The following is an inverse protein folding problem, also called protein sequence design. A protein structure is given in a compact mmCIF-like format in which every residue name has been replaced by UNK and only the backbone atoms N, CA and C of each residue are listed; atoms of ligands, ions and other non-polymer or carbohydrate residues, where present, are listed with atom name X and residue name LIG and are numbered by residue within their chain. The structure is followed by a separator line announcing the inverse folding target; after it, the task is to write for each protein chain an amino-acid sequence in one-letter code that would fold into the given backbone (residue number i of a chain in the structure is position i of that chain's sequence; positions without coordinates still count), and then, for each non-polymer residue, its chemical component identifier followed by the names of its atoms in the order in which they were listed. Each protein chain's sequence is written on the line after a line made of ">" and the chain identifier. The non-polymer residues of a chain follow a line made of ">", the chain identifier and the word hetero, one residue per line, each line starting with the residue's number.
data_IF_514385737288
#
_entry.id   IF_514385737288
#
_cell.length_a   1.000
_cell.length_b   1.000
_cell.length_c   1.000
_cell.angle_alpha   90.00
_cell.angle_beta   90.00
_cell.angle_gamma   90.00
#
_symmetry.space_group_name_H-M   'P 1'
#
loop_
_entity.id
_entity.type
_entity.pdbx_description
1 polymer ?
#
# COMPACT_ATOMS: atom_id res chain seq x y z
N UNK A 1 -21.38 -7.45 9.63
CA UNK A 1 -20.82 -8.42 9.97
C UNK A 1 -19.74 -8.82 9.36
N UNK A 2 -18.85 -9.18 9.48
CA UNK A 2 -17.83 -9.89 8.87
C UNK A 2 -18.05 -11.21 8.25
N UNK A 3 -17.45 -11.52 7.64
CA UNK A 3 -18.34 -13.16 6.52
C UNK A 3 -16.90 -13.79 6.48
N UNK A 4 -15.90 -13.40 5.72
CA UNK A 4 -14.58 -13.91 5.41
C UNK A 4 -13.43 -13.31 5.78
N UNK A 5 -12.32 -14.37 6.13
CA UNK A 5 -10.93 -13.55 6.30
C UNK A 5 -9.99 -14.68 5.59
N UNK A 6 -8.84 -13.86 4.65
CA UNK A 6 -7.84 -14.47 4.01
C UNK A 6 -6.62 -13.95 4.09
N UNK A 7 -5.39 -14.38 5.13
CA UNK A 7 -4.51 -14.00 4.92
C UNK A 7 -3.42 -13.84 3.09
N UNK A 8 -2.90 -12.92 3.22
CA UNK A 8 -2.30 -12.85 1.89
C UNK A 8 -0.34 -12.94 2.64
N UNK A 9 0.95 -13.08 1.54
CA UNK A 9 2.04 -12.77 1.76
C UNK A 9 2.32 -12.65 0.01
N UNK A 10 2.58 -11.23 -0.25
CA UNK A 10 3.03 -11.10 -1.99
C UNK A 10 4.66 -10.81 -2.08
N UNK A 11 5.68 -11.37 -2.88
CA UNK A 11 7.21 -10.59 -2.73
C UNK A 11 6.90 -9.73 -3.46
N UNK A 12 7.62 -8.28 -2.96
CA UNK A 12 7.88 -7.13 -3.98
C UNK A 12 8.83 -7.60 -4.52
N UNK A 13 9.08 -6.55 -5.96
CA UNK A 13 9.77 -6.64 -6.87
C UNK A 13 11.19 -5.71 -6.48
N UNK A 14 11.51 -4.88 -5.51
CA UNK A 14 12.12 -4.36 -5.27
C UNK A 14 12.14 -4.26 -3.70
N UNK A 15 13.48 -4.08 -2.58
CA UNK A 15 13.44 -3.93 -1.10
C UNK A 15 12.78 -2.54 -0.67
N UNK A 16 11.17 -2.64 -0.01
CA UNK A 16 10.62 -0.78 0.28
C UNK A 16 10.45 -1.15 1.27
N UNK A 17 10.50 0.14 2.02
CA UNK A 17 10.87 0.04 3.85
C UNK A 17 11.08 -1.23 4.54
N UNK A 18 12.47 -1.82 4.42
CA UNK A 18 13.01 -2.35 5.22
C UNK A 18 12.18 -4.28 4.55
N UNK A 19 10.94 -3.74 3.85
CA UNK A 19 10.55 -5.39 3.68
C UNK A 19 10.88 -5.81 2.25
N UNK A 20 10.51 -7.11 2.10
CA UNK A 20 10.69 -7.99 0.73
C UNK A 20 9.44 -8.99 0.23
N UNK A 21 8.45 -9.22 1.78
CA UNK A 21 7.00 -9.03 1.25
C UNK A 21 6.02 -8.44 2.10
N UNK A 22 4.94 -8.48 1.31
CA UNK A 22 4.15 -7.74 2.02
C UNK A 22 2.86 -8.68 2.36
N UNK A 23 2.27 -8.83 3.68
CA UNK A 23 1.48 -9.30 4.22
C UNK A 23 0.32 -8.80 4.26
N UNK A 24 -0.67 -9.23 5.00
CA UNK A 24 -2.38 -8.48 5.46
C UNK A 24 -3.32 -10.23 5.39
N UNK A 25 -4.48 -9.20 5.33
CA UNK A 25 -5.53 -10.16 5.44
C UNK A 25 -6.40 -8.85 4.52
N UNK A 26 -6.93 -10.22 3.58
CA UNK A 26 -8.73 -9.52 3.09
C UNK A 26 -9.93 -9.73 3.62
N UNK A 27 -10.62 -8.79 3.89
CA UNK A 27 -11.59 -9.13 5.50
C UNK A 27 -12.91 -8.87 4.21
N UNK A 28 -13.64 -9.76 4.27
CA UNK A 28 -15.35 -9.23 3.94
C UNK A 28 -16.79 -9.40 4.46
N UNK A 29 -17.02 -7.93 4.27
CA UNK A 29 -18.18 -7.77 4.60
C UNK A 29 -19.48 -7.14 3.83
N UNK A 30 -20.37 -6.25 4.22
CA UNK A 30 -21.48 -6.27 3.74
C UNK A 30 -21.27 -5.46 2.26
N UNK A 31 -20.16 -4.59 2.66
CA UNK A 31 -19.57 -3.56 1.40
C UNK A 31 -18.92 -4.17 0.43
N UNK A 32 -18.47 -4.71 0.46
CA UNK A 32 -17.50 -5.68 -0.48
C UNK A 32 -16.51 -5.88 0.46
N UNK A 33 -14.96 -6.01 0.23
CA UNK A 33 -13.39 -6.65 0.15
C UNK A 33 -12.88 -5.03 0.90
N UNK A 34 -12.15 -5.45 1.92
CA UNK A 34 -11.70 -4.80 2.71
C UNK A 34 -9.48 -5.28 2.74
N UNK A 35 -8.89 -4.24 2.89
CA UNK A 35 -7.27 -4.98 3.42
C UNK A 35 -7.16 -4.17 4.71
N UNK A 36 -6.31 -5.09 5.71
CA UNK A 36 -6.20 -5.43 7.45
C UNK A 36 -4.34 -4.89 6.50
N UNK A 37 -3.42 -4.76 6.89
CA UNK A 37 -2.30 -4.82 6.17
C UNK A 37 -1.23 -3.35 6.86
N UNK A 38 -1.29 -3.70 8.23
CA UNK A 38 -0.23 -2.81 9.12
C UNK A 38 1.13 -3.52 8.66
N UNK A 39 1.82 -2.78 9.02
CA UNK A 39 3.26 -3.10 8.87
C UNK A 39 3.83 -3.79 10.43
N UNK A 40 4.81 -5.24 10.59
CA UNK A 40 5.01 -6.06 11.58
C UNK A 40 5.32 -5.04 13.00
N UNK A 41 5.93 -3.48 12.50
CA UNK A 41 6.42 -2.80 13.77
C UNK A 41 5.12 -2.08 14.52
N UNK A 42 3.73 -1.80 14.02
CA UNK A 42 2.71 -1.24 14.46
C UNK A 42 2.02 -2.31 15.37
N UNK A 43 1.78 -1.93 16.43
CA UNK A 43 1.45 -2.53 18.15
C UNK A 43 0.01 -1.23 17.98
N UNK A 44 -0.65 -1.61 19.22
CA UNK A 44 -1.46 -0.56 19.69
C UNK A 44 -0.84 0.58 20.66
N UNK A 45 -1.16 1.41 20.25
CA UNK A 45 -2.55 1.98 19.47
C UNK A 45 -2.97 2.38 18.65
N UNK A 46 -1.48 2.30 18.09
CA UNK A 46 -1.07 2.83 16.03
C UNK A 46 -1.93 1.29 15.23
N UNK A 47 -1.74 0.42 15.72
CA UNK A 47 -3.08 -0.84 14.55
C UNK A 47 -4.30 -0.72 15.05
N UNK A 48 -4.85 0.22 15.73
CA UNK A 48 -6.40 0.47 15.91
C UNK A 48 -7.06 0.80 15.01
N UNK A 49 -6.29 1.98 14.17
CA UNK A 49 -6.53 3.02 13.33
C UNK A 49 -6.86 1.96 12.18
N UNK A 50 -5.64 0.87 11.63
CA UNK A 50 -5.79 0.18 10.62
C UNK A 50 -7.01 -1.02 10.26
N UNK A 51 -7.43 -1.53 12.13
CA UNK A 51 -8.47 -1.92 11.60
C UNK A 51 -9.55 -1.17 11.46
N UNK A 52 -9.93 0.13 12.24
CA UNK A 52 -10.83 1.05 12.13
C UNK A 52 -11.19 1.02 10.15
N UNK A 53 -9.92 1.70 9.62
CA UNK A 53 -10.28 2.01 8.28
C UNK A 53 -10.85 0.63 7.67
N UNK A 54 -10.24 -1.03 8.30
CA UNK A 54 -10.54 -1.80 7.40
C UNK A 54 -12.05 -2.42 7.61
N UNK A 55 -12.63 -2.05 8.68
CA UNK A 55 -14.00 -2.29 9.10
C UNK A 55 -15.06 -1.57 8.47
N UNK A 56 -14.39 0.13 8.64
CA UNK A 56 -15.37 0.74 7.52
C UNK A 56 -15.46 0.70 6.20
N UNK A 57 -14.40 0.04 5.02
CA UNK A 57 -14.47 -0.22 3.87
C UNK A 57 -15.25 -1.36 3.70
N UNK A 58 -15.10 -2.62 4.73
CA UNK A 58 -15.93 -3.62 4.33
C UNK A 58 -17.48 -3.85 4.66
N UNK A 59 -17.90 -2.71 5.60
CA UNK A 59 -19.02 -3.00 6.36
C UNK A 59 -19.97 -1.35 6.09
N UNK A 60 -19.49 -0.26 5.60
CA UNK A 60 -20.40 0.54 5.29
C UNK A 60 -19.70 1.34 3.86
N UNK A 61 -18.21 1.32 3.39
CA UNK A 61 -18.26 1.93 1.77
C UNK A 61 -17.53 2.93 1.82
N UNK A 62 -17.67 3.98 0.84
CA UNK A 62 -16.73 5.06 1.33
C UNK A 62 -18.15 6.02 0.75
N UNK A 63 -17.64 7.16 0.99
CA UNK A 63 -18.66 8.72 0.55
C UNK A 63 -18.45 8.44 -1.20
N UNK A 64 -19.39 9.14 -1.94
CA UNK A 64 -19.62 9.20 -2.98
C UNK A 64 -18.63 10.07 -3.80
N UNK A 65 -17.41 9.70 -4.73
CA UNK A 65 -16.83 10.11 -5.39
C UNK A 65 -16.89 11.65 -5.86
N UNK A 66 -16.43 12.31 -5.81
CA UNK A 66 -16.36 13.99 -6.47
C UNK A 66 -15.59 14.00 -7.47
N UNK A 67 -15.04 12.81 -8.39
CA UNK A 67 -14.83 12.48 -9.39
C UNK A 67 -14.31 11.61 -9.95
N UNK A 68 -14.18 10.80 -11.07
CA UNK A 68 -14.14 9.30 -11.51
C UNK A 68 -12.54 9.10 -11.75
N UNK A 69 -11.38 10.05 -11.60
CA UNK A 69 -9.88 9.84 -12.23
C UNK A 69 -9.22 10.66 -11.45
N UNK A 70 -8.36 10.42 -10.96
CA UNK A 70 -7.03 10.93 -9.44
C UNK A 70 -6.02 10.91 -9.98
N UNK A 71 -5.22 11.69 -10.47
CA UNK A 71 -3.56 11.55 -11.32
C UNK A 71 -2.75 11.46 -10.14
N UNK A 72 -1.67 10.22 -10.43
CA UNK A 72 -0.62 9.97 -9.71
C UNK A 72 0.34 9.73 -9.51
N UNK A 73 1.43 10.01 -8.89
CA UNK A 73 3.26 10.21 -8.94
C UNK A 73 3.29 8.37 -8.95
N UNK A 74 4.43 8.21 -9.75
CA UNK A 74 5.47 7.09 -9.68
C UNK A 74 5.79 6.78 -8.66
N UNK A 75 6.16 5.85 -7.88
CA UNK A 75 7.41 5.71 -6.49
C UNK A 75 8.30 5.47 -7.22
N UNK A 76 9.61 5.61 -6.85
CA UNK A 76 11.13 5.56 -7.55
C UNK A 76 11.39 4.68 -6.02
N UNK A 77 11.91 3.56 -5.54
CA UNK A 77 12.35 2.89 -4.02
C UNK A 77 13.86 3.02 -4.84
N UNK A 78 14.46 2.96 -3.51
CA UNK A 78 15.85 3.34 -3.65
C UNK A 78 16.22 2.29 -4.54
N UNK A 79 17.10 2.53 -6.10
CA UNK A 79 17.52 1.82 -6.86
C UNK A 79 18.55 2.23 -7.52
N UNK A 80 19.63 1.63 -8.31
CA UNK A 80 20.57 2.45 -8.93
C UNK A 80 19.59 3.98 -9.86
N UNK A 81 20.94 4.59 -10.62
CA UNK A 81 20.31 5.67 -11.51
C UNK A 81 19.25 5.40 -12.95
N UNK A 82 19.70 4.38 -12.77
CA UNK A 82 19.40 3.74 -14.64
C UNK A 82 17.90 2.88 -14.75
N UNK A 83 18.07 2.06 -13.16
CA UNK A 83 16.90 1.27 -13.28
C UNK A 83 15.34 2.38 -12.58
N UNK A 84 16.18 3.88 -11.91
CA UNK A 84 15.74 4.74 -11.86
C UNK A 84 14.60 5.26 -12.88
N UNK A 85 15.62 5.69 -13.61
CA UNK A 85 15.36 6.64 -15.02
C UNK A 85 14.04 5.33 -15.52
N UNK A 86 14.37 4.14 -15.85
CA UNK A 86 13.41 2.94 -16.44
C UNK A 86 12.14 3.13 -15.97
N UNK A 87 12.04 3.23 -14.28
CA UNK A 87 10.67 3.18 -13.80
C UNK A 87 9.88 4.73 -14.19
N UNK A 88 10.68 5.52 -14.08
CA UNK A 88 10.32 6.84 -14.45
C UNK A 88 9.59 7.40 -16.04
N UNK A 89 10.17 6.85 -17.04
CA UNK A 89 10.18 6.78 -18.38
C UNK A 89 9.31 5.44 -18.43
N UNK A 90 8.71 5.09 -18.05
CA UNK A 90 7.91 3.43 -18.28
C UNK A 90 6.39 4.32 -17.40
N UNK A 91 6.18 5.21 -16.59
CA UNK A 91 5.10 5.22 -15.55
C UNK A 91 3.77 6.07 -16.20
N UNK A 92 4.51 6.91 -17.24
CA UNK A 92 3.22 7.60 -17.66
C UNK A 92 2.93 8.97 -16.76
N UNK A 93 3.40 8.94 -15.76
CA UNK A 93 3.16 9.91 -15.04
C UNK A 93 3.96 11.23 -15.18
N UNK A 94 3.01 12.35 -14.65
CA UNK A 94 3.87 13.77 -14.76
C UNK A 94 4.84 13.67 -13.10
N UNK A 95 4.66 13.44 -12.16
CA UNK A 95 5.14 13.57 -11.08
C UNK A 95 5.90 12.39 -10.37
N UNK A 96 7.00 12.03 -9.73
CA UNK A 96 7.51 10.91 -9.20
C UNK A 96 8.09 11.36 -7.49
N UNK A 97 7.89 10.15 -7.15
CA UNK A 97 8.01 10.20 -5.46
C UNK A 97 9.58 9.63 -5.46
N UNK A 98 10.93 9.98 -5.05
CA UNK A 98 12.33 9.34 -5.38
C UNK A 98 12.66 8.87 -3.71
N UNK A 99 12.50 7.87 -3.84
CA UNK A 99 13.34 7.38 -2.29
C UNK A 99 14.93 7.43 -1.78
N UNK A 100 15.01 8.40 -1.54
CA UNK A 100 16.82 8.44 -0.54
C UNK A 100 16.83 8.29 0.95
N UNK A 101 18.21 8.32 1.14
CA UNK A 101 18.61 7.51 2.72
C UNK A 101 18.36 6.30 2.92
N UNK A 102 18.00 5.30 1.83
CA UNK A 102 17.81 3.89 2.24
C UNK A 102 19.08 3.56 3.03
N UNK A 103 19.04 2.75 4.42
CA UNK A 103 19.89 2.36 4.93
C UNK A 103 20.68 1.30 3.89
N UNK A 104 22.39 1.40 4.00
CA UNK A 104 23.25 0.42 3.23
C UNK A 104 22.82 0.43 1.27
N UNK A 105 22.45 1.73 1.11
CA UNK A 105 22.88 2.09 -0.32
C UNK A 105 23.73 3.41 -0.28
N UNK A 106 24.76 3.65 -0.89
CA UNK A 106 25.53 5.26 -1.11
C UNK A 106 24.28 5.99 -2.26
#
# INVERSE_FOLDING_TARGET
>A
MLSTAVAYALPLRDRFRGITVREGLLVRGAAGWAEWSPFPEYTHPEIDAWWAATTEAATIGFPAPVRDRVPVNVTVPAVGPRRAHDIVAASGCRTAKVKVAEPGRA
#
